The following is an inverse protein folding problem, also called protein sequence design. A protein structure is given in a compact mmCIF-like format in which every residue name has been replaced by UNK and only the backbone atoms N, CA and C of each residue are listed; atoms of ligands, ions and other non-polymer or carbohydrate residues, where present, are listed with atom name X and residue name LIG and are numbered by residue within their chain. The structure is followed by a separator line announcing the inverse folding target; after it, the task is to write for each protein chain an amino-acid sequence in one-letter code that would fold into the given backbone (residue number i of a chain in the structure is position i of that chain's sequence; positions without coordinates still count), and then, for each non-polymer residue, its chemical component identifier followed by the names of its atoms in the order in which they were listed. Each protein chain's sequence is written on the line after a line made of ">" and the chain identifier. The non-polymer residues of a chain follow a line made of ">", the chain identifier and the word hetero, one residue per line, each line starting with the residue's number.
data_IF_395914150384
#
_entry.id   IF_395914150384
#
_cell.length_a   1.000
_cell.length_b   1.000
_cell.length_c   1.000
_cell.angle_alpha   90.00
_cell.angle_beta   90.00
_cell.angle_gamma   90.00
#
_symmetry.space_group_name_H-M   'P 1'
#
loop_
_entity.id
_entity.type
_entity.pdbx_description
1 polymer ?
#
# COMPACT_ATOMS: atom_id res chain seq x y z
N UNK A 1 -26.66 -6.35 -7.47
CA UNK A 1 -25.27 -5.47 -6.77
C UNK A 1 -24.51 -5.54 -7.93
N UNK A 2 -23.88 -4.27 -8.48
CA UNK A 2 -22.69 -4.12 -9.06
C UNK A 2 -21.38 -4.64 -8.21
N UNK A 3 -20.67 -6.07 -8.96
CA UNK A 3 -19.39 -6.63 -8.68
C UNK A 3 -18.10 -5.39 -7.56
N UNK A 4 -17.92 -5.56 -6.35
CA UNK A 4 -17.09 -5.18 -5.63
C UNK A 4 -15.30 -5.16 -6.80
N UNK A 5 -15.28 -3.72 -6.60
CA UNK A 5 -13.60 -3.34 -7.16
C UNK A 5 -12.72 -4.82 -7.26
N UNK A 6 -11.54 -4.71 -7.81
CA UNK A 6 -10.03 -5.77 -7.81
C UNK A 6 -9.71 -5.44 -6.66
N UNK A 7 -9.82 -4.26 -6.44
CA UNK A 7 -8.83 -3.61 -5.14
C UNK A 7 -9.38 -3.86 -4.02
N UNK A 8 -10.41 -4.15 -3.67
CA UNK A 8 -11.57 -4.51 -2.44
C UNK A 8 -11.51 -5.91 -2.54
N UNK A 9 -11.16 -6.71 -3.43
CA UNK A 9 -10.98 -8.12 -3.00
C UNK A 9 -10.10 -8.62 -2.86
N UNK A 10 -8.83 -7.90 -3.31
CA UNK A 10 -7.49 -8.24 -3.16
C UNK A 10 -6.78 -7.24 -1.53
N UNK A 11 -7.85 -6.94 -1.06
CA UNK A 11 -7.99 -6.18 0.15
C UNK A 11 -7.80 -6.90 1.66
N UNK A 12 -6.53 -7.02 2.41
CA UNK A 12 -6.36 -7.83 3.80
C UNK A 12 -6.14 -6.41 4.72
N UNK A 13 -6.71 -6.74 5.95
CA UNK A 13 -6.12 -6.32 7.29
C UNK A 13 -5.95 -7.02 8.43
N UNK A 14 -5.29 -6.46 9.46
CA UNK A 14 -5.13 -7.38 10.57
C UNK A 14 -6.44 -6.60 11.63
N UNK A 15 -6.69 -7.86 12.67
CA UNK A 15 -7.56 -6.95 13.59
C UNK A 15 -7.31 -6.17 14.43
N UNK A 16 -6.09 -5.75 14.50
CA UNK A 16 -5.21 -4.27 15.19
C UNK A 16 -6.49 -4.07 16.57
N UNK A 17 -6.90 -2.72 16.66
CA UNK A 17 -7.35 -2.11 18.04
C UNK A 17 -9.11 -2.75 17.55
N UNK A 18 -9.96 -3.34 19.18
CA UNK A 18 -9.31 -3.27 20.24
C UNK A 18 -8.56 -4.41 20.68
N UNK A 19 -8.87 -5.21 20.01
CA UNK A 19 -8.69 -6.43 21.08
C UNK A 19 -6.95 -6.77 20.87
N UNK A 20 -6.03 -6.14 19.38
CA UNK A 20 -4.39 -6.93 20.27
C UNK A 20 -3.77 -5.89 20.97
N UNK A 21 -3.43 -6.27 21.68
CA UNK A 21 -2.66 -5.30 22.77
C UNK A 21 -1.43 -4.74 22.33
N UNK A 22 -0.81 -4.91 21.26
CA UNK A 22 0.43 -4.46 19.97
C UNK A 22 0.25 -3.73 19.60
N UNK A 23 -1.71 -3.08 19.29
CA UNK A 23 -1.62 -2.16 17.96
C UNK A 23 -1.53 -0.89 18.48
N UNK A 24 -1.06 -0.30 17.57
CA UNK A 24 -1.06 1.35 17.47
C UNK A 24 -1.76 2.35 17.09
N UNK A 25 -2.59 1.82 15.79
CA UNK A 25 -3.64 2.37 15.01
C UNK A 25 -4.67 1.25 14.64
N UNK A 26 -5.40 1.95 14.01
CA UNK A 26 -6.81 0.97 13.33
C UNK A 26 -6.20 0.30 12.25
N UNK A 27 -6.81 -1.01 12.03
CA UNK A 27 -6.61 -1.62 10.89
C UNK A 27 -7.50 -2.32 10.08
N UNK A 28 -8.31 -3.48 10.47
CA UNK A 28 -9.66 -4.08 10.16
C UNK A 28 -10.82 -2.65 10.05
N UNK A 29 -10.89 -1.93 10.68
CA UNK A 29 -12.46 -1.46 11.25
C UNK A 29 -11.85 0.19 10.29
N UNK A 30 -10.78 0.51 9.74
CA UNK A 30 -10.61 1.78 8.87
C UNK A 30 -10.41 0.74 7.42
N UNK A 31 -9.45 -0.13 7.19
CA UNK A 31 -9.16 -0.70 5.55
C UNK A 31 -10.61 -0.30 5.04
N UNK A 32 -12.06 -0.89 5.62
CA UNK A 32 -13.70 -0.18 4.48
C UNK A 32 -13.70 0.84 3.72
N UNK A 33 -13.14 2.36 5.23
CA UNK A 33 -13.13 3.48 4.25
C UNK A 33 -11.81 4.17 3.54
N UNK A 34 -11.01 3.41 3.73
CA UNK A 34 -9.80 3.56 2.77
C UNK A 34 -9.82 2.82 1.41
N UNK A 35 -10.42 2.06 1.37
CA UNK A 35 -10.82 1.57 0.14
C UNK A 35 -11.91 2.18 -0.33
N UNK A 36 -12.82 2.37 0.15
CA UNK A 36 -13.58 3.32 -0.58
C UNK A 36 -13.16 4.45 -1.10
N UNK A 37 -12.85 5.53 0.18
CA UNK A 37 -11.97 6.55 -0.70
C UNK A 37 -10.91 6.59 -2.31
N UNK A 38 -10.35 5.16 -2.03
CA UNK A 38 -9.56 5.21 -3.06
C UNK A 38 -10.34 4.26 -4.29
N UNK A 39 -11.55 3.98 -4.53
CA UNK A 39 -12.54 2.92 -5.75
C UNK A 39 -12.36 3.73 -6.33
N UNK A 40 -13.02 5.07 -5.54
CA UNK A 40 -13.52 6.14 -6.86
C UNK A 40 -12.36 6.96 -7.52
N UNK A 41 -11.47 6.47 -7.13
CA UNK A 41 -9.53 7.31 -8.27
C UNK A 41 -9.60 5.74 -8.93
N UNK A 42 -9.61 4.82 -8.56
CA UNK A 42 -9.42 3.78 -9.60
C UNK A 42 -10.36 3.52 -10.60
N UNK A 43 -12.03 3.89 -10.24
CA UNK A 43 -12.67 3.83 -11.49
C UNK A 43 -12.67 4.54 -12.13
N UNK A 44 -12.47 6.10 -11.89
CA UNK A 44 -11.93 6.86 -13.06
C UNK A 44 -10.85 7.04 -13.81
N UNK A 45 -9.83 6.30 -13.33
CA UNK A 45 -8.76 5.59 -14.26
C UNK A 45 -8.88 4.80 -14.65
N UNK A 46 -9.98 4.13 -15.08
CA UNK A 46 -10.38 2.84 -15.67
C UNK A 46 -9.37 1.66 -15.08
N UNK A 47 -9.26 1.52 -13.60
CA UNK A 47 -8.66 0.39 -13.24
C UNK A 47 -9.25 -0.47 -12.18
N UNK A 48 -10.92 -0.65 -12.48
CA UNK A 48 -11.63 -1.32 -11.57
C UNK A 48 -11.65 -2.70 -11.39
N UNK A 49 -10.66 -3.41 -12.36
CA UNK A 49 -10.89 -4.79 -12.65
C UNK A 49 -8.97 -4.84 -12.22
N UNK A 50 -8.36 -4.39 -12.23
CA UNK A 50 -7.16 -4.02 -11.92
C UNK A 50 -6.72 -4.87 -10.60
N UNK A 51 -5.97 -6.05 -10.19
CA UNK A 51 -5.68 -6.75 -9.04
C UNK A 51 -4.60 -6.03 -8.55
N UNK A 52 -5.17 -4.84 -7.78
CA UNK A 52 -3.83 -4.18 -6.91
C UNK A 52 -3.69 -4.91 -5.41
N UNK A 53 -2.66 -5.28 -4.73
CA UNK A 53 -3.08 -5.93 -3.50
C UNK A 53 -2.79 -4.42 -2.73
N UNK A 54 -3.87 -4.48 -1.31
CA UNK A 54 -3.62 -3.52 -0.59
C UNK A 54 -3.62 -3.95 1.07
N UNK A 55 -2.50 -4.22 2.07
CA UNK A 55 -2.59 -4.95 2.79
C UNK A 55 -2.04 -3.71 3.93
N UNK A 56 -3.01 -3.51 5.24
CA UNK A 56 -3.04 -2.51 6.38
C UNK A 56 -2.57 -3.69 7.76
N UNK A 57 -2.11 -3.03 8.55
CA UNK A 57 -1.50 -3.58 9.89
C UNK A 57 -1.55 -2.55 10.98
N UNK A 58 -2.12 -2.87 12.05
CA UNK A 58 -1.95 -1.88 12.94
C UNK A 58 -0.67 -1.60 13.93
N UNK A 59 0.79 -2.11 13.37
CA UNK A 59 1.79 -2.34 14.16
C UNK A 59 2.32 -3.10 13.31
N UNK A 60 4.14 -2.77 13.97
CA UNK A 60 5.08 -2.94 12.72
C UNK A 60 5.59 -4.55 12.71
N UNK A 61 4.74 -5.30 13.24
CA UNK A 61 4.68 -6.98 13.42
C UNK A 61 4.56 -7.56 11.92
N UNK A 62 3.10 -6.98 11.36
CA UNK A 62 3.02 -7.38 9.84
C UNK A 62 2.37 -8.51 9.93
N UNK A 63 1.44 -8.74 11.02
CA UNK A 63 -0.08 -9.71 10.26
C UNK A 63 0.00 -10.29 9.20
N UNK A 64 -1.17 -8.80 8.65
CA UNK A 64 -1.43 -9.03 7.10
C UNK A 64 -0.20 -9.03 6.37
N UNK A 65 0.73 -9.52 6.64
CA UNK A 65 2.13 -9.48 5.59
C UNK A 65 1.96 -7.92 4.79
N UNK A 66 2.43 -6.82 5.27
CA UNK A 66 1.88 -5.29 4.31
C UNK A 66 3.31 -5.55 4.01
N UNK A 67 4.63 -5.60 3.96
CA UNK A 67 5.35 -5.63 2.94
C UNK A 67 5.68 -6.77 1.94
N UNK A 68 4.85 -7.01 1.88
CA UNK A 68 4.56 -8.21 0.60
C UNK A 68 3.16 -7.70 -0.87
N UNK A 69 2.63 -6.58 0.04
CA UNK A 69 1.73 -5.90 -1.09
C UNK A 69 2.39 -4.93 -2.09
N UNK A 70 1.50 -4.56 -3.00
CA UNK A 70 1.81 -3.54 -3.72
C UNK A 70 1.70 -2.05 -3.15
N UNK A 71 0.76 -1.66 -1.92
CA UNK A 71 0.04 -0.84 -1.05
C UNK A 71 0.31 -1.55 0.11
N UNK A 72 1.52 -1.20 0.71
CA UNK A 72 1.28 -1.73 2.47
C UNK A 72 1.32 -0.13 3.26
N UNK A 73 0.15 -0.59 4.16
CA UNK A 73 0.17 0.32 5.30
C UNK A 73 0.71 0.16 7.02
N UNK A 74 1.44 0.55 7.79
CA UNK A 74 1.89 0.14 8.65
C UNK A 74 1.55 1.16 9.46
N UNK A 75 0.91 0.68 10.80
CA UNK A 75 0.12 1.42 12.15
C UNK A 75 1.47 2.03 13.30
N UNK A 76 1.91 3.22 12.95
CA UNK A 76 2.70 3.79 14.36
C UNK A 76 2.26 4.44 14.93
N UNK A 77 1.47 4.72 15.20
CA UNK A 77 -0.05 5.56 16.49
C UNK A 77 -1.20 5.89 15.62
N UNK A 78 -2.18 6.53 16.78
CA UNK A 78 -3.71 6.44 16.93
C UNK A 78 -3.71 7.29 15.26
N UNK A 79 -4.04 6.84 14.51
CA UNK A 79 -4.36 7.71 12.69
C UNK A 79 -3.15 7.66 11.74
N UNK A 80 -1.96 7.04 12.44
CA UNK A 80 -0.84 7.31 11.74
C UNK A 80 0.14 6.33 10.98
N UNK A 81 0.42 6.00 9.92
CA UNK A 81 1.13 4.59 9.32
C UNK A 81 2.30 5.30 8.45
N UNK A 82 2.75 3.94 8.39
CA UNK A 82 3.72 4.11 7.33
C UNK A 82 3.32 3.61 5.57
N UNK A 83 3.38 4.40 4.91
CA UNK A 83 2.75 3.69 3.64
C UNK A 83 4.29 2.93 3.18
N UNK A 84 3.97 1.92 2.09
CA UNK A 84 4.93 1.31 1.43
C UNK A 84 4.67 1.25 -0.01
N UNK A 85 5.58 0.84 -0.87
CA UNK A 85 5.20 0.47 -2.04
C UNK A 85 5.94 -0.45 -3.17
N UNK A 86 5.45 -1.21 -3.81
CA UNK A 86 6.52 -1.93 -4.95
C UNK A 86 6.87 -3.11 -4.49
N UNK A 87 5.93 -3.91 -3.35
CA UNK A 87 5.98 -5.63 -3.09
C UNK A 87 5.47 -6.08 -4.57
N UNK A 88 5.84 -7.41 -4.98
CA UNK A 88 5.66 -7.81 -6.35
C UNK A 88 4.16 -8.37 -6.25
N UNK A 89 3.25 -8.54 -6.86
CA UNK A 89 1.99 -9.46 -6.91
C UNK A 89 2.22 -11.11 -6.31
N UNK A 90 2.88 -11.84 -7.32
CA UNK A 90 3.06 -12.59 -6.77
C UNK A 90 3.86 -13.09 -5.22
N UNK A 91 4.27 -11.73 -4.50
CA UNK A 91 5.21 -12.58 -2.92
C UNK A 91 6.62 -12.13 -3.52
N UNK A 92 7.43 -12.29 -4.60
CA UNK A 92 8.70 -12.28 -4.89
C UNK A 92 9.37 -11.24 -4.21
N UNK A 93 9.34 -10.53 -4.28
CA UNK A 93 10.11 -8.67 -3.79
C UNK A 93 9.09 -8.33 -2.99
N UNK A 94 9.99 -7.85 -2.09
CA UNK A 94 9.67 -6.75 -0.59
C UNK A 94 9.10 -5.52 -1.52
N UNK A 95 8.28 -5.05 -0.50
CA UNK A 95 8.25 -3.35 -0.32
C UNK A 95 8.91 -2.12 -0.72
N UNK A 96 8.83 -1.35 -0.57
CA UNK A 96 10.01 -0.32 0.20
C UNK A 96 8.99 0.96 0.81
N UNK A 97 9.52 1.57 2.12
CA UNK A 97 9.45 2.76 2.40
C UNK A 97 8.75 3.59 1.79
N UNK A 98 8.05 4.41 2.12
CA UNK A 98 7.69 5.81 0.53
C UNK A 98 7.43 7.13 1.43
N UNK A 99 6.60 6.28 2.26
CA UNK A 99 6.12 7.79 3.47
C UNK A 99 6.22 7.27 4.53
N UNK A 100 6.53 8.32 5.81
CA UNK A 100 6.76 7.79 7.04
C UNK A 100 5.27 8.39 8.07
N UNK A 101 5.23 7.94 8.78
CA UNK A 101 4.11 8.64 9.78
C UNK A 101 3.36 9.46 9.29
N UNK A 102 2.46 9.12 7.88
CA UNK A 102 1.39 9.86 7.46
C UNK A 102 -0.19 9.62 7.77
N UNK A 103 -0.99 10.63 7.87
CA UNK A 103 -2.46 10.66 8.41
C UNK A 103 -3.22 10.18 6.87
N UNK A 104 -4.57 9.96 7.27
CA UNK A 104 -5.57 9.29 5.94
C UNK A 104 -5.42 10.28 4.83
N UNK A 105 -5.51 12.08 4.72
CA UNK A 105 -5.74 12.74 3.86
C UNK A 105 -4.02 12.74 3.10
N UNK A 106 -3.08 12.64 3.83
CA UNK A 106 -1.84 12.81 3.21
C UNK A 106 -1.59 11.26 2.65
N UNK A 107 -2.25 9.88 2.98
CA UNK A 107 -2.24 8.59 2.17
C UNK A 107 -3.18 8.88 0.92
N UNK A 108 -4.11 9.63 0.87
CA UNK A 108 -5.11 10.15 -0.08
C UNK A 108 -4.55 10.97 -1.47
N UNK A 109 -3.70 11.72 -0.53
CA UNK A 109 -2.93 12.65 -1.52
C UNK A 109 -1.43 12.18 -2.19
N UNK A 110 -1.02 10.89 -1.48
CA UNK A 110 -0.08 10.46 -2.02
C UNK A 110 -0.35 8.97 -2.87
N UNK A 111 -1.40 8.45 -2.91
CA UNK A 111 -2.06 7.17 -3.95
C UNK A 111 -2.59 7.73 -4.83
N UNK A 112 -3.36 8.78 -4.96
CA UNK A 112 -4.10 9.28 -6.31
C UNK A 112 -3.60 9.72 -6.94
N UNK A 113 -2.16 10.23 -7.35
CA UNK A 113 -1.57 10.42 -8.42
C UNK A 113 -0.66 9.32 -8.81
N UNK A 114 -0.25 8.75 -7.80
CA UNK A 114 0.93 7.18 -8.28
C UNK A 114 -0.19 6.50 -9.02
N UNK A 115 -1.88 5.91 -8.67
CA UNK A 115 -2.55 5.46 -9.15
C UNK A 115 -3.41 5.84 -10.48
N UNK A 116 -3.36 7.11 -10.98
CA UNK A 116 -3.85 8.13 -12.10
C UNK A 116 -2.59 7.93 -13.11
N UNK A 117 -1.30 7.76 -12.36
CA UNK A 117 -0.11 7.87 -13.36
C UNK A 117 -0.19 6.32 -13.71
N UNK A 118 -0.08 5.36 -13.07
CA UNK A 118 0.02 4.11 -13.77
C UNK A 118 -0.71 4.10 -14.18
N UNK A 119 -2.50 4.31 -14.50
CA UNK A 119 -3.27 3.91 -15.24
C UNK A 119 -2.93 4.20 -16.54
N UNK A 120 -2.30 5.55 -16.86
CA UNK A 120 -1.83 6.58 -18.05
C UNK A 120 -0.86 6.09 -18.73
N UNK A 121 0.21 5.71 -17.78
CA UNK A 121 1.99 5.56 -17.84
C UNK A 121 2.30 3.90 -18.35
N UNK A 122 0.96 3.03 -17.60
CA UNK A 122 1.68 1.89 -17.84
C UNK A 122 1.97 0.99 -18.62
N UNK A 123 3.23 0.02 -18.67
CA UNK A 123 3.31 -0.92 -20.11
C UNK A 123 2.25 -1.66 -20.61
N UNK A 124 2.19 -2.44 -21.55
CA UNK A 124 1.38 -3.61 -21.39
C UNK A 124 1.49 -4.93 -20.78
N UNK A 125 1.03 -5.12 -19.39
CA UNK A 125 1.08 -6.12 -18.52
C UNK A 125 1.50 -5.72 -17.60
N UNK A 126 1.74 -4.51 -17.57
CA UNK A 126 2.82 -4.08 -15.97
C UNK A 126 1.79 -4.17 -15.11
N UNK A 127 2.09 -4.35 -13.34
CA UNK A 127 1.31 -4.21 -12.27
C UNK A 127 2.11 -3.19 -11.89
N UNK A 128 0.98 -2.57 -10.78
CA UNK A 128 1.88 -1.30 -10.04
C UNK A 128 2.99 -1.95 -8.86
N UNK A 129 3.28 -2.63 -8.82
CA UNK A 129 4.25 -3.01 -7.95
C UNK A 129 5.50 -2.72 -8.98
N UNK A 130 5.76 -3.01 -10.27
CA UNK A 130 6.64 -3.08 -11.02
C UNK A 130 6.90 -1.67 -12.02
N UNK A 131 5.70 -0.71 -11.74
CA UNK A 131 5.44 0.65 -12.14
C UNK A 131 6.14 1.68 -11.61
N UNK A 132 5.60 1.12 -9.88
CA UNK A 132 6.03 1.99 -8.89
C UNK A 132 7.98 1.73 -8.87
N UNK A 133 8.40 0.78 -9.34
CA UNK A 133 9.72 0.73 -9.37
C UNK A 133 10.34 1.38 -11.15
N UNK A 134 9.88 1.76 -12.19
CA UNK A 134 10.17 1.68 -13.09
C UNK A 134 10.32 3.24 -13.43
N UNK A 135 9.05 3.94 -12.64
CA UNK A 135 9.03 5.33 -12.67
C UNK A 135 10.02 6.38 -11.82
N UNK A 136 10.64 5.10 -10.45
CA UNK A 136 11.81 5.75 -9.55
C UNK A 136 10.82 5.77 -8.48
N UNK A 137 9.84 6.13 -8.38
CA UNK A 137 8.96 6.44 -7.18
C UNK A 137 9.85 5.48 -5.82
N UNK A 138 9.98 4.56 -5.79
CA UNK A 138 10.88 3.18 -5.06
C UNK A 138 11.72 2.79 -5.56
N UNK A 139 13.07 2.43 -5.32
CA UNK A 139 13.78 1.18 -5.50
C UNK A 139 13.09 -0.24 -5.44
N UNK A 140 13.41 -0.77 -6.31
CA UNK A 140 13.63 -2.24 -5.84
C UNK A 140 14.33 -3.04 -4.58
N UNK A 141 13.26 -4.01 -3.94
CA UNK A 141 14.15 -4.75 -2.87
C UNK A 141 14.86 -5.62 -3.29
N UNK A 142 15.92 -5.84 -3.83
CA UNK A 142 16.87 -6.98 -4.46
C UNK A 142 17.93 -7.95 -3.92
N UNK A 143 17.97 -7.71 -2.52
CA UNK A 143 18.04 -8.45 -1.48
C UNK A 143 17.72 -8.48 0.00
N UNK A 144 17.93 -9.84 0.64
CA UNK A 144 17.14 -9.76 1.70
C UNK A 144 18.04 -8.47 3.27
N UNK A 145 19.16 -8.15 2.72
CA UNK A 145 19.34 -6.98 3.90
C UNK A 145 19.51 -5.49 2.95
N UNK A 146 18.76 -5.23 1.78
CA UNK A 146 18.23 -4.11 0.82
C UNK A 146 17.07 -3.70 1.50
N UNK A 147 16.38 -4.62 2.40
CA UNK A 147 14.70 -3.84 2.47
C UNK A 147 15.00 -2.19 3.15
N UNK A 148 15.52 -1.71 4.08
CA UNK A 148 15.76 -0.78 4.83
C UNK A 148 16.94 0.60 3.99
N UNK A 149 17.34 0.00 2.74
CA UNK A 149 18.31 0.27 2.02
C UNK A 149 17.44 1.42 0.33
N UNK A 150 18.38 2.28 0.41
CA UNK A 150 18.21 3.21 -1.26
C UNK A 150 17.12 3.36 -1.32
N UNK A 151 16.55 4.31 0.39
CA UNK A 151 15.11 4.95 0.41
C UNK A 151 15.31 6.57 0.38
N UNK A 152 14.62 7.53 -0.20
CA UNK A 152 14.50 8.76 -0.32
C UNK A 152 15.07 9.28 0.91
N UNK A 153 15.54 10.81 0.61
CA UNK A 153 15.94 11.47 1.27
C UNK A 153 15.37 11.55 2.60
N UNK A 154 15.46 11.44 3.86
CA UNK A 154 14.75 11.69 5.04
C UNK A 154 13.55 10.04 5.64
N UNK A 155 13.86 9.22 4.82
CA UNK A 155 12.95 7.67 5.45
C UNK A 155 14.20 7.36 5.90
N UNK A 156 15.48 7.30 6.06
CA UNK A 156 16.48 6.74 6.55
C UNK A 156 16.04 6.58 8.33
N UNK A 157 16.26 5.07 8.92
CA UNK A 157 16.30 4.65 9.99
C UNK A 157 16.70 5.71 10.99
#
# INVERSE_FOLDING_TARGET
>A
SAPVSALRRNAMACVALPTCGLALAESERYLPDLVTALESGIEQSGLRDDEITLRMTGCPNGCARPYLAEIGLVGTGPGSYNLYLGGAFDGTRLSKLYRKQIGHEEIMSALRPVLADYARERMPGERLSDYVIRSGLVRATTANNGFHADLAPGLSP
#
